data_IF_925575426896
#
_entry.id   IF_925575426896
#
_cell.length_a   1.000
_cell.length_b   1.000
_cell.length_c   1.000
_cell.angle_alpha   90.00
_cell.angle_beta   90.00
_cell.angle_gamma   90.00
#
_symmetry.space_group_name_H-M   'P 1'
#
loop_
_entity.id
_entity.type
_entity.pdbx_description
1 polymer ?
#
# COMPACT_ATOMS: atom_id res chain seq x y z
N UNK A 1 15.69 -4.68 16.63
CA UNK A 1 14.95 -3.71 17.46
C UNK A 1 13.43 -3.62 16.86
N UNK A 2 12.59 -4.38 16.96
CA UNK A 2 11.62 -4.34 16.12
C UNK A 2 10.73 -3.45 16.71
N UNK A 3 10.33 -2.36 15.52
CA UNK A 3 9.01 -1.12 16.49
C UNK A 3 8.12 -1.87 17.00
N UNK A 4 7.37 -1.89 18.47
CA UNK A 4 5.89 -2.04 18.65
C UNK A 4 5.23 -1.52 18.41
N UNK A 5 4.41 -2.05 16.97
CA UNK A 5 3.24 -1.53 16.43
C UNK A 5 2.35 -2.65 16.51
N UNK A 6 1.15 -2.48 16.74
CA UNK A 6 0.05 -3.47 16.84
C UNK A 6 0.16 -3.57 15.25
N UNK A 7 0.75 -5.37 15.11
CA UNK A 7 0.84 -6.03 14.35
C UNK A 7 -0.99 -6.20 13.24
N UNK A 8 -0.74 -5.81 12.06
CA UNK A 8 -2.13 -5.77 11.35
C UNK A 8 -2.45 -7.18 10.59
N UNK A 9 -0.71 -7.33 10.10
CA UNK A 9 -0.73 -9.04 9.54
C UNK A 9 -1.34 -9.33 9.03
N UNK A 10 -1.89 -8.55 7.68
CA UNK A 10 -2.91 -8.35 6.61
C UNK A 10 -2.20 -8.58 5.39
N UNK A 11 -3.53 -9.61 4.23
CA UNK A 11 -2.61 -9.28 2.96
C UNK A 11 -4.08 -8.86 2.45
N UNK A 12 -3.48 -8.31 1.28
CA UNK A 12 -4.07 -7.54 0.01
C UNK A 12 -4.09 -7.75 -1.55
N UNK A 13 -4.98 -8.21 -2.09
CA UNK A 13 -4.81 -8.69 -3.55
C UNK A 13 -5.30 -7.84 -4.22
N UNK A 14 -4.89 -6.48 -5.15
CA UNK A 14 -5.17 -5.70 -5.77
C UNK A 14 -4.52 -5.31 -7.11
N UNK A 15 -5.40 -4.94 -7.95
CA UNK A 15 -4.24 -4.07 -9.22
C UNK A 15 -3.69 -2.76 -8.70
N UNK A 16 -2.18 -2.78 -9.33
CA UNK A 16 -1.74 -1.48 -9.45
C UNK A 16 -2.40 -0.62 -10.52
N UNK A 17 -3.17 0.73 -10.27
CA UNK A 17 -4.18 1.51 -10.99
C UNK A 17 -2.88 2.42 -11.39
N UNK A 18 -3.20 3.15 -12.32
CA UNK A 18 -2.02 4.15 -13.01
C UNK A 18 -3.08 5.41 -13.85
N UNK A 19 -3.09 6.64 -13.57
CA UNK A 19 -3.50 7.54 -14.18
C UNK A 19 -2.82 7.63 -15.17
N UNK A 20 -3.64 7.68 -17.28
CA UNK A 20 -2.80 8.14 -18.14
C UNK A 20 -2.18 9.69 -18.49
N UNK A 21 -2.11 10.04 -17.27
CA UNK A 21 -1.50 11.44 -17.22
C UNK A 21 -0.20 11.41 -17.10
N UNK A 22 0.68 11.72 -17.82
CA UNK A 22 2.03 12.64 -18.17
C UNK A 22 2.44 12.62 -16.61
N UNK A 23 3.33 11.81 -16.05
CA UNK A 23 3.57 11.31 -14.44
C UNK A 23 2.69 11.30 -13.37
N UNK A 24 1.83 10.78 -13.78
CA UNK A 24 0.90 9.98 -12.69
C UNK A 24 1.61 8.75 -11.98
N UNK A 25 1.36 9.04 -10.81
CA UNK A 25 1.96 7.83 -9.92
C UNK A 25 1.25 6.81 -10.07
N UNK A 26 1.68 6.02 -9.54
CA UNK A 26 0.66 4.19 -10.03
C UNK A 26 0.70 3.83 -8.39
N UNK A 27 -0.70 3.38 -8.19
CA UNK A 27 -0.89 3.51 -6.81
C UNK A 27 -1.73 2.24 -6.56
N UNK A 28 -1.82 1.57 -5.50
CA UNK A 28 -2.86 0.14 -5.21
C UNK A 28 -4.17 0.54 -4.31
N UNK A 29 -5.20 0.61 -3.97
CA UNK A 29 -6.25 1.01 -3.50
C UNK A 29 -6.41 -0.04 -2.49
N UNK A 30 -6.59 -0.57 -1.21
CA UNK A 30 -6.55 -1.31 -0.27
C UNK A 30 -8.08 -0.79 0.37
N UNK A 31 -9.01 -1.56 -0.20
CA UNK A 31 -10.75 -1.95 0.15
C UNK A 31 -10.41 -2.62 1.98
N UNK A 32 -11.12 -1.68 2.90
CA UNK A 32 -11.82 -1.86 4.04
C UNK A 32 -10.61 -1.71 5.30
N UNK A 33 -9.41 -1.18 4.27
CA UNK A 33 -8.68 -0.52 4.91
C UNK A 33 -8.74 0.55 6.52
N UNK A 34 -9.15 1.49 5.88
CA UNK A 34 -10.06 2.28 6.82
C UNK A 34 -10.46 1.25 8.59
N UNK A 35 -11.33 0.47 8.26
CA UNK A 35 -11.57 0.06 9.74
C UNK A 35 -10.32 -0.73 10.05
N UNK A 36 -9.74 -1.65 9.12
CA UNK A 36 -8.17 -2.08 9.18
C UNK A 36 -6.95 -1.24 10.32
N UNK A 37 -7.05 -0.16 9.95
CA UNK A 37 -6.44 0.84 10.13
C UNK A 37 -7.06 1.33 11.79
N UNK A 38 -8.04 1.58 11.94
CA UNK A 38 -8.96 2.12 13.09
C UNK A 38 -8.63 3.60 12.79
N UNK A 39 -8.84 3.69 11.37
CA UNK A 39 -8.42 5.61 11.02
C UNK A 39 -8.73 5.90 9.70
N UNK A 40 -9.05 6.98 9.61
CA UNK A 40 -9.43 7.40 8.19
C UNK A 40 -8.57 8.56 8.27
N UNK A 41 -7.47 8.64 8.70
CA UNK A 41 -5.81 9.46 8.45
C UNK A 41 -5.00 9.02 7.80
N UNK A 42 -4.05 9.94 7.13
CA UNK A 42 -3.38 9.22 6.82
C UNK A 42 -2.00 8.49 7.80
N UNK A 43 -1.62 7.18 7.35
CA UNK A 43 -0.91 6.42 7.86
C UNK A 43 0.04 5.31 7.59
N UNK A 44 1.42 5.82 8.20
CA UNK A 44 2.70 5.07 7.70
C UNK A 44 3.08 3.26 7.96
N UNK A 45 2.94 2.65 7.32
CA UNK A 45 2.94 1.51 6.95
C UNK A 45 4.13 1.04 6.22
N UNK A 46 4.63 0.10 6.93
CA UNK A 46 5.74 -1.15 6.37
C UNK A 46 4.87 -2.84 6.20
N UNK A 47 5.49 -3.07 5.23
CA UNK A 47 5.10 -4.45 4.56
C UNK A 47 5.74 -5.26 3.50
N UNK A 48 5.40 -6.07 2.65
CA UNK A 48 6.19 -6.85 1.63
C UNK A 48 4.51 -6.51 0.72
N UNK A 49 5.66 -6.09 -0.68
CA UNK A 49 4.77 -6.34 -2.05
C UNK A 49 5.70 -7.44 -2.96
N UNK A 50 4.59 -8.29 -3.31
CA UNK A 50 5.09 -9.41 -3.77
C UNK A 50 6.27 -9.97 -3.18
N UNK A 51 6.97 -9.75 -2.12
CA UNK A 51 8.19 -10.58 -1.45
C UNK A 51 9.21 -9.41 -1.08
N UNK A 52 8.84 -8.18 -1.65
CA UNK A 52 9.69 -7.36 -1.44
C UNK A 52 9.31 -6.20 -0.35
N UNK A 53 10.07 -5.85 0.63
CA UNK A 53 10.27 -4.49 1.50
C UNK A 53 9.81 -3.50 0.86
N UNK A 54 8.74 -2.70 1.47
CA UNK A 54 8.26 -1.70 1.33
C UNK A 54 8.19 -0.71 2.32
N UNK A 55 8.35 0.73 2.57
CA UNK A 55 7.72 2.02 3.48
C UNK A 55 7.16 2.74 2.81
N UNK A 56 5.91 2.74 2.95
CA UNK A 56 5.02 3.73 2.58
C UNK A 56 3.47 4.63 3.50
N UNK A 57 2.97 5.79 3.13
CA UNK A 57 1.79 6.38 4.29
C UNK A 57 0.64 6.25 2.82
N UNK A 58 0.12 5.12 3.65
CA UNK A 58 -1.39 4.92 3.42
C UNK A 58 -2.17 6.46 3.28
N UNK A 59 -3.13 6.72 2.38
CA UNK A 59 -3.52 7.98 2.38
C UNK A 59 -5.02 7.89 2.29
N UNK A 60 -6.04 8.68 3.01
CA UNK A 60 -7.43 8.01 3.37
C UNK A 60 -7.78 9.14 1.97
N UNK A 61 -8.40 8.13 1.60
CA UNK A 61 -9.65 8.25 -0.29
C UNK A 61 -10.84 8.65 0.44
N UNK A 62 -11.72 8.94 1.71
CA UNK A 62 -12.37 9.52 1.86
C UNK A 62 -13.68 8.70 1.94
N UNK A 63 -13.84 7.81 1.35
CA UNK A 63 -14.88 6.70 1.43
C UNK A 63 -14.67 5.63 2.27
N UNK A 64 -13.64 5.43 2.90
CA UNK A 64 -12.96 4.71 4.00
C UNK A 64 -11.58 3.65 3.42
N UNK A 65 -11.46 3.90 2.09
CA UNK A 65 -10.41 3.29 1.66
C UNK A 65 -9.16 3.78 1.70
N UNK A 66 -7.62 3.31 1.90
CA UNK A 66 -7.20 3.86 1.35
C UNK A 66 -6.05 3.57 0.00
N UNK A 67 -5.31 4.90 -0.52
CA UNK A 67 -4.51 4.57 -1.68
C UNK A 67 -2.88 4.44 -0.75
N UNK A 68 -2.59 3.32 -1.46
CA UNK A 68 -0.60 3.18 -0.95
C UNK A 68 -0.31 3.67 -2.25
N UNK A 69 0.41 4.93 -2.67
CA UNK A 69 1.27 4.91 -3.78
C UNK A 69 2.75 4.03 -3.94
N UNK A 70 2.48 3.37 -5.21
CA UNK A 70 3.80 2.18 -5.09
C UNK A 70 4.82 3.16 -6.01
N UNK A 71 5.84 3.45 -4.99
CA UNK A 71 7.25 4.18 -6.20
C UNK A 71 7.77 3.13 -7.27
N UNK A 72 8.36 3.64 -8.36
CA UNK A 72 8.94 3.64 -9.53
C UNK A 72 9.81 2.13 -9.39
N UNK A 73 11.04 2.44 -8.25
CA UNK A 73 11.76 1.40 -8.08
C UNK A 73 10.98 -0.08 -7.68
N UNK A 74 10.52 0.23 -6.68
CA UNK A 74 9.49 -1.34 -6.12
C UNK A 74 8.83 -1.52 -7.38
N UNK A 75 7.94 -1.20 -8.25
CA UNK A 75 7.53 -2.23 -9.52
C UNK A 75 8.47 -2.73 -10.23
N UNK A 76 9.41 -1.40 -10.56
CA UNK A 76 10.82 -2.05 -11.61
C UNK A 76 11.54 -3.83 -10.62
N UNK A 77 11.18 -3.62 -9.42
CA UNK A 77 12.08 -4.66 -8.55
C UNK A 77 11.12 -6.25 -8.59
N UNK A 78 9.28 -5.59 -8.77
CA UNK A 78 8.36 -7.21 -8.89
C UNK A 78 8.05 -7.16 -10.15
N UNK A 79 8.36 -6.15 -11.06
CA UNK A 79 8.10 -6.26 -12.57
C UNK A 79 6.58 -6.39 -13.00
N UNK A 80 6.31 -5.99 -12.41
CA UNK A 80 4.46 -5.49 -12.11
C UNK A 80 4.01 -4.14 -12.61
N UNK A 81 3.27 -3.59 -13.55
CA UNK A 81 2.88 -2.53 -13.66
C UNK A 81 1.29 -2.20 -13.66
N UNK A 82 0.75 -1.02 -14.24
CA UNK A 82 -0.31 -0.57 -14.15
C UNK A 82 -1.50 -2.06 -15.17
N UNK A 83 -2.37 -2.17 -14.16
CA UNK A 83 -3.19 -3.58 -14.07
C UNK A 83 -2.84 -4.69 -13.77
N UNK A 84 -1.31 -4.84 -13.12
CA UNK A 84 -1.48 -5.97 -12.74
C UNK A 84 -1.62 -6.05 -11.35
N UNK A 85 -2.03 -7.40 -11.20
CA UNK A 85 -2.42 -7.64 -9.58
C UNK A 85 -1.47 -7.76 -8.73
N UNK A 86 -1.05 -7.38 -7.54
CA UNK A 86 0.24 -7.39 -6.63
C UNK A 86 -0.55 -7.61 -5.44
N UNK A 87 0.57 -8.62 -4.52
CA UNK A 87 0.23 -9.04 -3.80
C UNK A 87 0.96 -7.85 -2.19
N UNK A 88 0.38 -7.36 -1.59
CA UNK A 88 0.31 -6.46 -0.52
C UNK A 88 0.45 -6.75 0.92
N UNK A 89 1.22 -7.46 1.77
CA UNK A 89 1.31 -7.65 2.90
C UNK A 89 1.68 -6.91 4.03
N UNK A 90 0.93 -6.25 4.87
CA UNK A 90 0.98 -5.22 5.75
C UNK A 90 1.42 -5.89 7.13
N UNK A 91 2.59 -5.90 7.46
CA UNK A 91 3.39 -5.85 8.61
C UNK A 91 2.76 -5.48 9.80
N UNK A 92 2.33 -4.43 9.91
CA UNK A 92 2.43 -3.02 10.86
C UNK A 92 2.12 -1.78 10.57
N UNK A 93 1.45 -1.11 11.42
CA UNK A 93 2.23 0.38 11.60
C UNK A 93 3.37 0.99 11.99
N UNK A 94 3.88 2.12 11.31
CA UNK A 94 5.44 2.68 11.51
C UNK A 94 5.04 4.02 12.77
N UNK A 95 4.08 4.76 13.00
CA UNK A 95 3.72 5.87 12.91
C UNK A 95 2.61 6.00 13.99
#
# INVERSE_FOLDING_TARGET
>A
MTPAFAPIAHDFEVPLRRDDTKGAWTIAVLPASGELLGTRRPVKVSGLLDGHRFEATLLPMGDGTHMLPVKADLRKRVGKGDGDLVRIHLDGRTS
#
